data_IF_474526050454
#
_entry.id   IF_474526050454
#
_cell.length_a   1.000
_cell.length_b   1.000
_cell.length_c   1.000
_cell.angle_alpha   90.00
_cell.angle_beta   90.00
_cell.angle_gamma   90.00
#
_symmetry.space_group_name_H-M   'P 1'
#
loop_
_entity.id
_entity.type
_entity.pdbx_description
1 polymer ?
#
# COMPACT_ATOMS: atom_id res chain seq x y z
N UNK A 1 -23.74 -10.03 -4.27
CA UNK A 1 -22.89 -9.83 -3.23
C UNK A 1 -21.57 -9.90 -4.08
N UNK A 2 -20.93 -7.85 -3.80
CA UNK A 2 -19.85 -7.87 -4.55
C UNK A 2 -18.66 -7.42 -3.85
N UNK A 3 -17.21 -8.04 -4.53
CA UNK A 3 -16.02 -8.17 -3.68
C UNK A 3 -15.42 -6.50 -4.08
N UNK A 4 -15.45 -5.67 -2.45
CA UNK A 4 -15.03 -4.28 -2.52
C UNK A 4 -13.57 -4.22 -3.09
N UNK A 5 -12.79 -3.85 -3.51
CA UNK A 5 -11.55 -3.80 -3.93
C UNK A 5 -11.44 -1.89 -3.79
N UNK A 6 -10.29 -1.33 -3.70
CA UNK A 6 -9.81 -0.26 -3.11
C UNK A 6 -8.69 0.40 -3.55
N UNK A 7 -8.42 1.53 -4.15
CA UNK A 7 -7.05 1.91 -4.85
C UNK A 7 -7.10 3.74 -4.45
N UNK A 8 -5.97 3.85 -3.96
CA UNK A 8 -6.00 5.41 -3.24
C UNK A 8 -4.74 6.00 -4.60
N UNK A 9 -4.71 6.78 -5.13
CA UNK A 9 -4.14 7.45 -6.35
C UNK A 9 -4.08 8.91 -6.51
N UNK A 10 -3.24 9.40 -7.31
CA UNK A 10 -3.73 10.96 -7.39
C UNK A 10 -3.51 10.34 -9.15
N UNK A 11 -3.78 12.25 -9.69
CA UNK A 11 -4.09 11.86 -11.46
C UNK A 11 -2.75 11.16 -12.33
N UNK A 12 -1.86 11.96 -11.58
CA UNK A 12 -0.44 11.00 -12.40
C UNK A 12 -0.03 10.18 -11.97
N UNK A 13 -0.88 9.18 -11.33
CA UNK A 13 -0.30 7.47 -11.26
C UNK A 13 -1.76 6.73 -11.96
N UNK A 14 -2.14 7.43 -12.75
CA UNK A 14 -3.52 6.51 -13.32
C UNK A 14 -3.47 5.78 -14.19
N UNK A 15 -1.71 6.21 -15.08
CA UNK A 15 -1.43 4.80 -16.12
C UNK A 15 -1.16 3.65 -15.27
N UNK A 16 -0.53 3.37 -13.76
CA UNK A 16 0.01 2.36 -13.36
C UNK A 16 -1.23 1.36 -12.61
N UNK A 17 -2.07 2.68 -12.32
CA UNK A 17 -3.61 2.01 -12.08
C UNK A 17 -4.63 1.03 -12.54
N UNK A 18 -4.11 1.76 -14.07
CA UNK A 18 -4.99 0.92 -15.26
C UNK A 18 -4.09 -0.02 -15.45
N UNK A 19 -2.55 -0.30 -15.39
CA UNK A 19 -2.26 -1.45 -15.31
C UNK A 19 -2.49 -2.69 -14.56
N UNK A 20 -2.96 -2.39 -13.32
CA UNK A 20 -3.24 -3.36 -12.32
C UNK A 20 -4.31 -3.33 -12.02
N UNK A 21 -5.16 -2.37 -12.43
CA UNK A 21 -7.32 -2.91 -13.01
C UNK A 21 -7.11 -3.82 -14.19
N UNK A 22 -5.90 -3.39 -15.18
CA UNK A 22 -6.34 -4.22 -15.95
C UNK A 22 -5.84 -5.93 -15.55
N UNK A 23 -4.87 -6.33 -15.50
CA UNK A 23 -4.63 -7.46 -14.45
C UNK A 23 -5.52 -8.02 -13.61
N UNK A 24 -6.35 -7.03 -12.86
CA UNK A 24 -7.19 -7.62 -11.65
C UNK A 24 -8.35 -7.85 -13.11
N UNK A 25 -8.68 -7.13 -14.00
CA UNK A 25 -9.95 -7.87 -14.67
C UNK A 25 -9.82 -8.74 -15.78
N UNK A 26 -8.64 -9.11 -16.00
CA UNK A 26 -8.42 -10.44 -17.16
C UNK A 26 -8.27 -11.77 -16.07
N UNK A 27 -8.45 -11.31 -14.66
CA UNK A 27 -8.37 -12.79 -13.48
C UNK A 27 -9.45 -13.14 -12.70
N UNK A 28 -10.10 -11.43 -12.68
CA UNK A 28 -11.67 -11.51 -11.81
C UNK A 28 -12.67 -13.34 -12.56
N UNK A 29 -12.86 -14.04 -11.47
CA UNK A 29 -14.10 -14.85 -11.70
C UNK A 29 -15.13 -14.47 -12.11
N UNK A 30 -15.81 -15.12 -13.77
CA UNK A 30 -16.77 -14.34 -13.88
C UNK A 30 -18.26 -14.24 -13.65
N UNK A 31 -18.03 -15.42 -12.19
CA UNK A 31 -18.85 -15.66 -11.86
C UNK A 31 -19.35 -14.69 -10.45
N UNK A 32 -18.26 -13.86 -10.17
CA UNK A 32 -18.14 -13.05 -8.71
C UNK A 32 -18.36 -11.56 -9.22
N UNK A 33 -19.08 -10.88 -9.08
CA UNK A 33 -19.06 -9.59 -8.96
C UNK A 33 -17.78 -8.50 -7.79
N UNK A 34 -17.60 -8.15 -8.54
CA UNK A 34 -16.32 -7.04 -8.03
C UNK A 34 -16.82 -5.56 -8.64
N UNK A 35 -16.46 -4.62 -7.35
CA UNK A 35 -16.56 -2.98 -7.06
C UNK A 35 -15.23 -2.89 -7.02
N UNK A 36 -14.37 -2.14 -7.79
CA UNK A 36 -13.36 -1.50 -7.82
C UNK A 36 -13.97 0.17 -7.19
N UNK A 37 -12.86 0.43 -6.55
CA UNK A 37 -12.68 1.88 -5.97
C UNK A 37 -12.30 2.25 -6.11
N UNK A 38 -11.77 3.38 -6.89
CA UNK A 38 -10.52 4.82 -6.97
C UNK A 38 -10.65 5.73 -5.99
N UNK A 39 -9.92 5.56 -4.69
CA UNK A 39 -10.14 7.09 -3.71
C UNK A 39 -8.75 8.01 -4.63
N UNK A 40 -9.37 9.05 -4.75
CA UNK A 40 -8.44 10.31 -4.76
C UNK A 40 -9.18 11.82 -4.61
N UNK A 41 -8.21 12.81 -4.23
CA UNK A 41 -8.78 13.97 -3.90
C UNK A 41 -8.80 14.34 -5.57
N UNK A 42 -8.37 14.93 -7.04
CA UNK A 42 -8.43 14.69 -7.89
C UNK A 42 -8.23 13.53 -8.82
N UNK A 43 -8.72 14.11 -10.07
CA UNK A 43 -8.85 12.58 -11.41
C UNK A 43 -9.54 13.21 -11.88
N UNK A 44 -8.87 13.76 -13.59
CA UNK A 44 -9.53 14.37 -14.89
C UNK A 44 -10.79 13.24 -15.29
N UNK A 45 -11.55 13.86 -15.41
CA UNK A 45 -12.46 13.22 -16.60
C UNK A 45 -12.06 12.52 -17.03
N UNK A 46 -11.03 12.52 -18.18
CA UNK A 46 -10.32 11.51 -19.43
C UNK A 46 -9.72 10.57 -18.26
N UNK A 47 -9.47 10.58 -17.42
CA UNK A 47 -8.81 9.43 -16.65
C UNK A 47 -9.29 8.71 -15.89
N UNK A 48 -10.80 8.83 -15.35
CA UNK A 48 -12.03 8.64 -15.04
C UNK A 48 -12.43 7.60 -15.87
N UNK A 49 -12.47 8.34 -16.93
CA UNK A 49 -12.80 7.38 -18.71
C UNK A 49 -11.90 6.62 -19.08
N UNK A 50 -11.10 6.41 -18.72
CA UNK A 50 -9.70 5.53 -19.06
C UNK A 50 -9.68 4.73 -17.86
N UNK A 51 -10.18 4.68 -16.73
CA UNK A 51 -10.21 3.63 -15.72
C UNK A 51 -11.79 2.66 -16.00
N UNK A 52 -12.94 3.75 -16.12
CA UNK A 52 -13.94 3.30 -16.29
C UNK A 52 -14.39 1.86 -17.51
N UNK A 53 -13.11 2.18 -18.67
CA UNK A 53 -13.50 1.67 -20.24
C UNK A 53 -12.47 0.19 -20.00
N UNK A 54 -11.81 0.06 -18.56
CA UNK A 54 -11.37 -1.34 -18.25
C UNK A 54 -12.23 -1.87 -17.57
N UNK A 55 -13.60 -1.59 -17.59
CA UNK A 55 -14.25 -2.73 -16.64
C UNK A 55 -15.20 -3.52 -17.33
N UNK A 56 -15.57 -4.19 -16.47
CA UNK A 56 -16.44 -5.73 -17.22
C UNK A 56 -17.73 -5.60 -16.85
N UNK A 57 -18.46 -6.64 -17.58
CA UNK A 57 -20.02 -7.41 -16.94
C UNK A 57 -19.66 -7.36 -15.36
N UNK A 58 -19.02 -7.98 -14.55
CA UNK A 58 -18.53 -8.16 -13.52
C UNK A 58 -17.61 -7.40 -12.87
N UNK A 59 -16.69 -6.77 -13.41
CA UNK A 59 -15.71 -5.72 -12.89
C UNK A 59 -16.55 -4.04 -12.56
N UNK A 60 -16.95 -4.02 -11.43
CA UNK A 60 -17.40 -2.34 -11.98
C UNK A 60 -16.60 -1.15 -11.22
N UNK A 61 -16.31 -0.33 -12.18
CA UNK A 61 -15.42 1.01 -11.71
C UNK A 61 -16.28 2.01 -10.95
N UNK A 62 -15.42 2.81 -9.77
CA UNK A 62 -15.95 3.77 -9.15
C UNK A 62 -15.35 4.51 -9.07
N UNK A 63 -15.43 5.78 -8.45
CA UNK A 63 -14.92 6.68 -8.31
C UNK A 63 -15.33 7.56 -7.03
N UNK A 64 -14.33 7.30 -6.00
CA UNK A 64 -14.42 8.11 -4.46
C UNK A 64 -13.48 9.39 -4.13
N UNK A 65 -14.65 10.87 -4.54
CA UNK A 65 -13.57 12.30 -3.97
C UNK A 65 -13.57 11.92 -2.64
N UNK A 66 -12.35 12.66 -2.02
CA UNK A 66 -11.74 12.23 -0.56
C UNK A 66 -11.33 13.87 -0.27
N UNK A 67 -12.21 14.16 0.32
CA UNK A 67 -12.89 15.51 1.40
C UNK A 67 -11.49 15.86 1.71
N UNK A 68 -11.34 17.52 1.27
CA UNK A 68 -10.06 17.89 2.25
C UNK A 68 -9.72 17.97 3.67
N UNK A 69 -11.23 18.09 4.48
CA UNK A 69 -11.30 18.26 5.45
C UNK A 69 -11.37 16.99 6.17
N UNK A 70 -11.58 15.49 5.46
CA UNK A 70 -11.46 14.74 6.30
C UNK A 70 -10.11 14.21 6.82
N UNK A 71 -8.90 15.27 5.88
CA UNK A 71 -7.93 14.95 6.18
C UNK A 71 -6.67 16.06 6.60
N UNK A 72 -7.16 16.99 7.03
CA UNK A 72 -7.44 17.95 7.30
C UNK A 72 -6.66 18.60 8.99
N UNK A 73 -6.78 16.94 9.42
CA UNK A 73 -6.14 16.97 10.85
C UNK A 73 -4.82 16.48 10.99
N UNK A 74 -4.63 15.50 9.30
CA UNK A 74 -2.95 15.22 9.70
C UNK A 74 -2.40 16.66 8.86
N UNK A 75 -1.65 17.04 9.98
CA UNK A 75 -1.35 18.48 9.36
C UNK A 75 -0.33 18.17 8.78
N UNK A 76 0.03 19.19 7.56
CA UNK A 76 1.78 19.18 6.66
C UNK A 76 2.69 19.45 7.72
N UNK A 77 3.53 18.59 8.37
CA UNK A 77 4.46 18.51 9.19
C UNK A 77 5.33 17.26 8.66
N UNK A 78 6.83 17.92 8.98
CA UNK A 78 7.67 16.76 8.37
C UNK A 78 7.91 15.44 8.99
N UNK A 79 7.05 15.28 10.11
CA UNK A 79 7.07 13.75 10.47
C UNK A 79 5.93 12.94 9.75
N UNK A 80 5.00 13.34 9.24
CA UNK A 80 3.85 13.01 8.42
C UNK A 80 4.30 12.87 6.77
N UNK A 81 5.79 12.63 6.55
CA UNK A 81 6.24 12.53 5.17
C UNK A 81 7.26 10.97 4.81
N UNK A 82 6.06 10.85 3.81
CA UNK A 82 6.94 9.40 3.19
C UNK A 82 8.39 9.59 2.57
N UNK A 83 9.12 9.10 3.30
CA UNK A 83 10.29 9.21 2.75
C UNK A 83 11.17 10.06 2.72
N UNK A 84 10.97 11.67 3.51
CA UNK A 84 11.31 12.93 3.80
C UNK A 84 11.41 13.58 2.27
N UNK A 85 10.61 13.11 1.34
CA UNK A 85 10.57 14.36 -0.02
C UNK A 85 9.03 14.47 -0.33
N UNK A 86 7.91 13.66 0.07
CA UNK A 86 6.32 13.90 -0.59
C UNK A 86 6.17 13.99 1.01
N UNK A 87 4.40 14.47 0.95
CA UNK A 87 3.65 14.56 1.98
C UNK A 87 2.43 14.31 0.71
N UNK A 88 2.11 13.07 0.61
CA UNK A 88 0.84 12.80 -0.13
C UNK A 88 -0.16 12.05 0.79
N UNK A 89 -1.19 12.94 1.22
CA UNK A 89 -2.52 12.49 1.89
C UNK A 89 -3.05 11.19 2.07
N UNK A 90 -2.96 10.78 0.36
CA UNK A 90 -3.37 9.26 -0.41
C UNK A 90 -2.47 8.45 0.60
N UNK A 91 -1.65 8.35 1.08
CA UNK A 91 -0.89 7.15 1.98
C UNK A 91 -1.86 6.69 2.60
N UNK A 92 -2.77 7.53 3.39
CA UNK A 92 -3.17 7.46 4.75
C UNK A 92 -5.12 7.10 4.74
N UNK A 93 -5.03 7.23 3.21
CA UNK A 93 -6.99 7.07 2.59
C UNK A 93 -7.13 5.37 2.66
N UNK A 94 -6.90 4.63 2.69
CA UNK A 94 -6.54 3.21 2.92
C UNK A 94 -6.86 3.05 4.14
N UNK A 95 -6.87 3.81 5.35
CA UNK A 95 -6.93 3.91 7.03
C UNK A 95 -8.24 4.34 7.03
N UNK A 96 -9.17 5.20 6.34
CA UNK A 96 -10.34 5.63 6.24
C UNK A 96 -11.38 4.60 5.85
N UNK A 97 -10.79 4.19 4.61
CA UNK A 97 -11.82 2.61 4.31
C UNK A 97 -12.93 2.59 4.79
N UNK A 98 -12.60 1.74 5.76
CA UNK A 98 -14.05 1.40 7.26
C UNK A 98 -15.13 2.51 7.02
N UNK A 99 -14.86 3.84 7.66
CA UNK A 99 -15.06 4.53 8.00
C UNK A 99 -16.36 5.42 6.85
N UNK A 100 -15.43 5.49 5.91
CA UNK A 100 -16.24 6.04 4.45
C UNK A 100 -17.02 5.10 3.69
N UNK A 101 -16.80 3.64 3.88
CA UNK A 101 -17.88 2.90 3.02
C UNK A 101 -18.47 1.97 4.60
N UNK A 102 -19.17 2.63 5.44
CA UNK A 102 -19.49 1.43 6.16
C UNK A 102 -20.82 0.58 5.54
N UNK A 103 -21.02 -0.04 4.43
CA UNK A 103 -21.98 -1.00 4.14
C UNK A 103 -21.31 -2.04 3.68
N UNK A 104 -19.78 -1.64 3.92
CA UNK A 104 -18.60 -3.23 3.79
C UNK A 104 -18.23 -3.75 5.26
N UNK A 105 -18.72 -4.92 5.37
CA UNK A 105 -17.59 -4.97 6.84
C UNK A 105 -16.54 -6.03 6.32
N UNK A 106 -15.92 -6.09 5.39
CA UNK A 106 -14.76 -6.71 4.98
C UNK A 106 -14.37 -6.04 3.23
N UNK A 107 -13.13 -5.44 3.16
CA UNK A 107 -12.36 -4.87 2.00
C UNK A 107 -11.36 -5.41 1.38
N UNK A 108 -10.94 -5.58 0.14
CA UNK A 108 -9.47 -5.30 0.14
C UNK A 108 -9.06 -3.42 -0.79
N UNK A 109 -7.71 -3.51 0.15
CA UNK A 109 -7.27 -2.33 -0.75
C UNK A 109 -5.87 -2.96 -1.23
N UNK A 110 -5.50 -2.57 -2.52
CA UNK A 110 -4.20 -2.71 -3.16
C UNK A 110 -3.72 -1.44 -3.71
N UNK A 111 -2.26 -1.18 -3.58
CA UNK A 111 -1.59 -0.07 -3.93
C UNK A 111 -2.07 -0.29 -5.80
N UNK A 112 -1.54 1.36 -6.38
CA UNK A 112 -1.69 1.46 -8.02
C UNK A 112 0.09 0.40 -8.35
N UNK A 113 0.35 0.20 -8.01
CA UNK A 113 1.70 -0.58 -8.58
C UNK A 113 1.87 -1.93 -8.20
N UNK A 114 1.04 -2.20 -8.45
CA UNK A 114 0.55 -4.30 -8.12
C UNK A 114 -0.02 -4.32 -9.71
N UNK A 115 0.00 -5.94 -9.59
CA UNK A 115 -0.09 -6.60 -10.96
C UNK A 115 -1.05 -8.02 -10.32
N UNK A 116 -1.79 -8.26 -10.67
CA UNK A 116 -3.23 -9.15 -9.87
C UNK A 116 -2.75 -10.08 -11.34
N UNK A 117 -2.60 -11.77 -10.31
CA UNK A 117 -2.28 -12.53 -11.42
C UNK A 117 -3.06 -14.15 -10.84
N UNK A 118 -4.69 -13.58 -10.24
CA UNK A 118 -5.06 -15.08 -9.75
C UNK A 118 -6.43 -13.51 -9.25
N UNK A 119 -7.40 -14.83 -8.95
CA UNK A 119 -8.62 -14.05 -8.70
C UNK A 119 -8.55 -13.38 -7.23
N UNK A 120 -8.70 -12.16 -7.05
CA UNK A 120 -8.68 -11.37 -5.67
C UNK A 120 -10.20 -11.33 -5.39
N UNK A 121 -10.84 -12.65 -5.07
CA UNK A 121 -11.77 -13.01 -4.43
C UNK A 121 -11.27 -14.28 -3.55
N UNK A 122 -9.92 -14.54 -4.03
CA UNK A 122 -9.56 -15.75 -3.07
C UNK A 122 -8.61 -15.04 -2.41
N UNK A 123 -8.36 -13.98 -1.78
CA UNK A 123 -8.03 -13.27 -0.77
C UNK A 123 -8.79 -13.10 -0.66
N UNK A 124 -9.69 -12.43 -0.89
CA UNK A 124 -10.87 -11.76 -0.24
C UNK A 124 -11.31 -12.64 0.80
N UNK A 125 -11.54 -13.90 0.38
CA UNK A 125 -12.29 -15.08 1.30
C UNK A 125 -11.34 -15.81 2.67
N UNK A 126 -9.94 -15.28 2.66
CA UNK A 126 -9.58 -15.51 4.09
C UNK A 126 -10.33 -15.51 5.19
N UNK A 127 -10.14 -16.04 5.51
CA UNK A 127 -11.16 -15.96 7.07
C UNK A 127 -9.97 -14.69 8.08
N UNK A 128 -10.54 -13.68 9.13
CA UNK A 128 -9.82 -13.23 9.25
C UNK A 128 -10.21 -13.32 11.01
N UNK A 129 -10.80 -13.47 11.26
CA UNK A 129 -11.78 -13.70 12.68
C UNK A 129 -11.81 -12.42 13.81
N UNK A 130 -11.12 -12.58 14.44
CA UNK A 130 -10.83 -11.54 15.43
C UNK A 130 -9.84 -10.31 15.30
N UNK A 131 -9.51 -10.84 14.02
CA UNK A 131 -7.97 -9.52 13.27
C UNK A 131 -8.49 -8.82 12.60
N UNK A 132 -8.60 -7.49 12.97
CA UNK A 132 -8.30 -6.26 12.03
C UNK A 132 -8.13 -6.19 10.62
N UNK A 133 -7.34 -6.76 10.37
CA UNK A 133 -6.88 -7.26 9.03
C UNK A 133 -5.97 -8.29 9.08
N UNK A 134 -5.81 -8.86 7.02
CA UNK A 134 -5.01 -9.63 6.93
C UNK A 134 -3.76 -8.82 6.34
N UNK A 135 -2.51 -9.14 6.19
CA UNK A 135 -1.50 -8.79 5.17
C UNK A 135 -0.29 -9.83 5.12
N UNK A 136 0.58 -9.56 4.34
CA UNK A 136 1.55 -10.15 4.45
C UNK A 136 2.76 -9.52 4.83
N UNK A 137 3.79 -10.01 5.61
CA UNK A 137 5.19 -9.60 5.89
C UNK A 137 5.94 -9.03 4.56
N UNK A 138 6.47 -7.60 4.87
CA UNK A 138 7.04 -7.22 4.40
C UNK A 138 8.47 -7.77 3.55
N UNK A 139 8.76 -8.25 2.48
CA UNK A 139 10.02 -9.45 2.23
C UNK A 139 11.14 -8.29 1.70
N UNK A 140 10.35 -6.96 1.36
CA UNK A 140 11.43 -6.19 0.68
C UNK A 140 12.24 -6.01 1.67
N UNK A 141 12.16 -5.35 2.57
CA UNK A 141 13.41 -4.88 3.63
C UNK A 141 13.78 -5.56 4.70
N UNK A 142 13.75 -7.19 4.46
CA UNK A 142 14.27 -8.03 5.62
C UNK A 142 15.38 -8.29 5.58
N UNK A 143 16.38 -7.83 4.55
CA UNK A 143 17.88 -8.10 4.17
C UNK A 143 18.36 -6.83 4.30
N UNK A 144 17.67 -5.51 4.43
CA UNK A 144 18.53 -4.67 4.79
C UNK A 144 18.48 -4.15 6.33
N UNK A 145 19.74 -3.97 6.91
CA UNK A 145 20.31 -4.34 8.77
C UNK A 145 19.51 -3.12 9.24
N UNK A 146 19.55 -1.90 8.29
CA UNK A 146 18.92 -0.44 8.55
C UNK A 146 17.26 -0.88 9.19
N UNK A 147 16.83 -1.38 8.19
CA UNK A 147 15.33 -1.46 8.24
C UNK A 147 14.85 -2.32 9.56
N UNK A 148 15.50 -3.46 9.26
CA UNK A 148 15.25 -4.64 10.59
C UNK A 148 16.14 -4.16 12.20
N UNK A 149 16.78 -3.42 12.00
CA UNK A 149 17.31 -2.35 13.35
C UNK A 149 16.28 -1.31 13.75
N UNK A 150 15.48 -0.74 12.88
CA UNK A 150 14.15 0.42 12.76
C UNK A 150 13.04 -0.85 13.40
N UNK A 151 12.93 -1.26 12.78
CA UNK A 151 11.53 -2.35 13.19
C UNK A 151 11.63 -2.39 14.48
N UNK A 152 13.08 -3.31 15.17
CA UNK A 152 13.14 -3.72 16.01
C UNK A 152 13.32 -2.41 17.35
N UNK A 153 14.63 -1.85 17.03
CA UNK A 153 14.68 -0.46 18.34
C UNK A 153 13.84 0.40 18.42
N UNK A 154 12.95 1.05 17.14
CA UNK A 154 12.36 2.24 17.08
C UNK A 154 10.70 1.92 17.54
N UNK A 155 10.50 0.71 16.55
CA UNK A 155 8.91 0.43 16.23
C UNK A 155 8.51 -1.07 17.64
N UNK A 156 10.14 -1.41 18.23
CA UNK A 156 10.03 -2.76 19.43
C UNK A 156 8.81 -3.47 18.91
N UNK A 157 9.05 -4.24 17.19
CA UNK A 157 8.23 -5.03 16.85
C UNK A 157 9.19 -6.09 16.53
N UNK A 158 8.46 -7.67 15.79
CA UNK A 158 9.21 -8.84 15.51
C UNK A 158 9.69 -7.87 14.09
N UNK A 159 10.77 -7.93 13.36
CA UNK A 159 10.85 -7.60 11.66
C UNK A 159 10.24 -8.84 10.96
N UNK A 160 10.02 -10.15 11.08
CA UNK A 160 9.68 -11.03 10.52
C UNK A 160 8.09 -11.09 10.28
N UNK A 161 7.24 -10.35 11.30
CA UNK A 161 6.22 -10.37 11.56
C UNK A 161 5.92 -8.51 11.08
N UNK A 162 6.39 -8.02 10.70
CA UNK A 162 6.01 -6.56 9.83
C UNK A 162 5.39 -6.62 9.02
N UNK A 163 4.64 -5.99 8.45
CA UNK A 163 3.75 -5.92 7.62
C UNK A 163 3.91 -5.22 6.31
N UNK A 164 3.43 -5.57 5.12
CA UNK A 164 3.97 -4.30 3.98
C UNK A 164 1.90 -3.95 3.75
N UNK A 165 1.87 -2.43 4.01
CA UNK A 165 0.70 -1.68 3.78
C UNK A 165 -0.27 -1.33 2.38
N UNK A 166 0.64 -1.85 1.38
CA UNK A 166 0.16 -2.19 0.24
C UNK A 166 -0.80 -3.12 -0.31
N UNK A 167 -0.91 -3.60 0.40
CA UNK A 167 -2.42 -5.16 0.19
C UNK A 167 -2.31 -5.07 1.71
N UNK A 168 -3.84 -5.04 1.87
CA UNK A 168 -4.65 -5.27 3.20
C UNK A 168 -6.03 -6.23 3.21
N UNK A 169 -6.27 -7.20 3.76
CA UNK A 169 -7.64 -7.50 3.73
C UNK A 169 -8.11 -6.98 5.08
N UNK A 170 -9.17 -6.02 4.89
CA UNK A 170 -9.40 -5.29 6.33
C UNK A 170 -10.69 -5.70 6.41
N UNK A 171 -10.69 -6.08 8.00
CA UNK A 171 -12.03 -6.21 8.76
C UNK A 171 -12.55 -4.95 8.51
N UNK A 172 -13.54 -4.08 8.01
CA UNK A 172 -14.03 -2.74 8.23
C UNK A 172 -14.87 -2.88 9.01
N UNK A 173 -15.42 -3.79 9.83
CA UNK A 173 -16.18 -3.92 10.66
C UNK A 173 -15.20 -3.84 11.96
N UNK A 174 -14.65 -4.75 12.00
CA UNK A 174 -13.92 -5.07 13.63
C UNK A 174 -12.55 -3.36 13.49
N UNK A 175 -12.45 -2.83 12.40
CA UNK A 175 -11.99 -1.53 12.41
C UNK A 175 -13.02 -0.21 13.10
N UNK A 176 -14.06 -0.38 12.43
CA UNK A 176 -15.09 0.49 13.07
C UNK A 176 -15.26 0.53 14.65
N UNK A 177 -16.24 -1.20 15.01
CA UNK A 177 -16.37 -1.50 16.40
C UNK A 177 -14.86 -0.94 17.27
N UNK A 178 -13.62 -1.26 17.09
CA UNK A 178 -12.37 -0.68 17.81
C UNK A 178 -12.43 0.67 18.01
N UNK A 179 -13.20 1.58 17.11
CA UNK A 179 -12.94 2.87 16.95
C UNK A 179 -11.25 3.12 16.60
N UNK A 180 -10.32 2.26 15.60
CA UNK A 180 -9.54 2.24 15.02
C UNK A 180 -8.64 3.87 14.39
N UNK A 181 -9.60 4.06 13.58
CA UNK A 181 -9.29 5.25 13.14
C UNK A 181 -8.80 6.86 14.40
N UNK A 182 -10.00 6.76 15.23
CA UNK A 182 -10.14 7.81 16.78
C UNK A 182 -8.75 7.55 16.99
N UNK A 183 -8.38 6.22 17.14
CA UNK A 183 -6.86 5.72 18.05
C UNK A 183 -5.87 6.34 17.10
N UNK A 184 -6.09 5.93 15.79
CA UNK A 184 -4.77 6.41 14.42
C UNK A 184 -4.48 8.09 15.04
N UNK A 185 -5.51 8.61 14.99
CA UNK A 185 -5.75 10.13 15.20
C UNK A 185 -5.36 10.50 16.37
N UNK A 186 -5.52 10.23 17.39
CA UNK A 186 -4.82 10.69 18.79
C UNK A 186 -3.76 9.98 18.98
N UNK A 187 -2.92 9.42 18.60
CA UNK A 187 -1.37 8.75 18.14
C UNK A 187 -0.59 9.97 17.30
N UNK A 188 -1.51 10.19 16.15
CA UNK A 188 -0.86 11.30 15.10
C UNK A 188 -0.74 12.30 15.68
N UNK A 189 -1.80 12.85 16.93
CA UNK A 189 -1.79 14.36 17.42
C UNK A 189 -1.20 14.53 18.19
N UNK A 190 -0.70 13.39 19.14
CA UNK A 190 -0.10 13.43 20.47
C UNK A 190 1.25 13.46 20.53
N UNK A 191 2.11 12.31 19.60
CA UNK A 191 3.10 12.33 19.10
C UNK A 191 3.99 12.45 18.34
N UNK A 192 2.83 12.44 17.20
CA UNK A 192 3.86 13.23 16.15
C UNK A 192 4.89 12.11 15.83
N UNK A 193 4.88 10.63 15.57
CA UNK A 193 6.01 9.69 15.42
C UNK A 193 7.22 10.12 13.90
N UNK A 194 8.11 10.54 13.88
CA UNK A 194 9.03 10.30 13.13
C UNK A 194 8.69 8.96 12.48
N UNK A 195 8.42 8.70 11.07
CA UNK A 195 8.22 7.49 10.51
C UNK A 195 8.93 7.22 9.74
N UNK A 196 9.68 5.92 9.02
CA UNK A 196 9.93 5.41 7.81
C UNK A 196 8.67 5.51 6.98
N UNK A 197 7.93 4.95 7.03
CA UNK A 197 6.80 4.26 6.89
C UNK A 197 5.36 4.54 7.32
N UNK A 198 4.69 5.94 7.33
CA UNK A 198 3.79 6.59 8.28
C UNK A 198 2.77 5.37 8.70
N UNK A 199 2.09 5.46 7.34
CA UNK A 199 0.69 4.39 6.97
C UNK A 199 0.98 3.15 7.40
N UNK A 200 1.94 2.47 7.23
CA UNK A 200 2.66 0.99 7.82
C UNK A 200 2.94 0.65 9.21
N UNK A 201 3.52 1.91 9.44
CA UNK A 201 4.14 1.80 11.03
C UNK A 201 2.94 1.91 12.09
N UNK A 202 1.77 2.79 11.69
CA UNK A 202 0.76 3.15 12.38
C UNK A 202 -0.09 1.38 12.62
N UNK A 203 -0.60 0.72 11.41
CA UNK A 203 -1.27 -0.43 10.77
C UNK A 203 -0.30 -1.28 11.98
N UNK A 204 0.88 -1.32 11.77
CA UNK A 204 1.73 -2.37 12.43
C UNK A 204 1.97 -2.80 13.93
N UNK A 205 1.64 -1.31 14.28
CA UNK A 205 1.98 -0.63 15.74
C UNK A 205 0.37 -0.88 16.39
N UNK A 206 -0.93 -0.14 16.44
CA UNK A 206 -2.25 -0.22 16.27
C UNK A 206 -2.57 -2.25 16.34
N UNK A 207 -2.38 -2.63 15.43
CA UNK A 207 -2.52 -4.04 15.38
C UNK A 207 -1.94 -4.94 15.78
N UNK A 208 -1.08 -4.68 16.02
CA UNK A 208 -0.34 -5.70 16.69
C UNK A 208 -1.13 -7.03 17.63
N UNK A 209 -0.70 -8.04 17.47
CA UNK A 209 -1.39 -9.05 18.02
C UNK A 209 -2.79 -9.65 17.11
N UNK A 210 -3.60 -8.65 16.16
CA UNK A 210 -5.01 -8.73 15.57
C UNK A 210 -4.20 -8.46 14.02
N UNK A 211 -3.06 -9.02 13.75
CA UNK A 211 -3.19 -9.21 12.11
C UNK A 211 -2.72 -10.89 11.74
N UNK A 212 -3.77 -10.67 10.64
CA UNK A 212 -3.73 -12.17 10.26
C UNK A 212 -2.40 -12.29 9.03
N UNK A 213 -1.42 -12.86 9.58
CA UNK A 213 -0.01 -12.92 8.48
C UNK A 213 -0.88 -14.03 6.93
N UNK A 214 -0.86 -13.49 5.94
CA UNK A 214 -1.18 -13.86 4.76
C UNK A 214 0.00 -14.32 3.86
N UNK A 215 -0.49 -15.78 3.32
CA UNK A 215 0.27 -16.41 2.33
C UNK A 215 1.12 -15.12 1.20
N UNK A 216 2.27 -15.27 1.33
CA UNK A 216 3.02 -14.36 0.50
C UNK A 216 2.75 -14.50 -1.00
N UNK A 217 2.79 -15.05 -1.33
CA UNK A 217 1.70 -14.98 -2.63
C UNK A 217 1.17 -14.12 -3.06
N UNK A 218 0.50 -13.37 -2.33
CA UNK A 218 -0.18 -12.34 -2.44
C UNK A 218 0.04 -10.88 -2.43
N UNK A 219 1.69 -10.63 -2.06
CA UNK A 219 2.17 -9.53 -1.94
C UNK A 219 3.81 -10.04 -2.10
N UNK A 220 4.24 -10.79 -3.68
CA UNK A 220 5.03 -10.74 -3.87
C UNK A 220 6.11 -9.58 -4.94
N UNK A 221 6.90 -9.48 -3.91
CA UNK A 221 7.67 -8.35 -3.74
C UNK A 221 9.40 -8.24 -4.77
N UNK A 222 9.64 -7.42 -5.71
CA UNK A 222 11.34 -7.71 -6.02
C UNK A 222 12.03 -7.51 -4.97
N UNK A 223 13.19 -8.82 -5.16
CA UNK A 223 14.37 -8.52 -4.38
C UNK A 223 15.70 -8.90 -4.71
N UNK A 224 16.04 -8.19 -5.25
CA UNK A 224 17.43 -8.46 -5.59
C UNK A 224 18.44 -9.89 -4.78
N UNK A 225 18.30 -9.86 -3.47
CA UNK A 225 18.74 -10.76 -2.21
C UNK A 225 17.64 -12.33 -2.48
N UNK A 226 16.77 -12.67 -3.06
CA UNK A 226 15.67 -13.54 -2.70
C UNK A 226 14.97 -14.06 -4.52
N UNK A 227 14.94 -15.54 -4.60
CA UNK A 227 14.55 -15.57 -5.94
C UNK A 227 12.99 -15.51 -5.99
N UNK A 228 12.25 -15.17 -7.24
CA UNK A 228 11.31 -14.91 -7.53
C UNK A 228 10.81 -15.82 -7.21
N UNK A 229 9.23 -15.87 -6.38
CA UNK A 229 7.81 -16.65 -6.12
C UNK A 229 7.44 -17.14 -8.37
N UNK A 230 7.79 -18.55 -7.62
CA UNK A 230 7.08 -19.05 -8.93
C UNK A 230 5.68 -19.26 -9.31
N UNK A 231 4.70 -18.79 -8.47
CA UNK A 231 3.43 -18.78 -8.91
C UNK A 231 2.64 -17.46 -7.50
N UNK A 232 2.69 -16.11 -7.75
CA UNK A 232 3.29 -15.09 -7.62
C UNK A 232 0.93 -14.35 -7.59
N UNK A 233 0.43 -14.67 -6.81
CA UNK A 233 -1.08 -14.06 -7.33
C UNK A 233 -1.43 -12.73 -6.97
N UNK A 234 -0.46 -12.21 -6.57
CA UNK A 234 -0.14 -10.08 -6.65
C UNK A 234 1.21 -10.48 -6.51
N UNK A 235 1.82 -9.49 -7.09
CA UNK A 235 3.09 -8.66 -7.53
C UNK A 235 3.07 -7.29 -6.65
N UNK A 236 3.52 -6.89 -5.84
CA UNK A 236 3.88 -5.27 -5.72
C UNK A 236 5.14 -4.90 -6.25
N UNK A 237 5.39 -3.90 -7.32
CA UNK A 237 6.52 -3.34 -7.43
C UNK A 237 6.58 -2.03 -6.55
N UNK A 238 6.87 -2.45 -4.83
CA UNK A 238 7.49 -1.72 -4.03
C UNK A 238 8.30 -0.71 -4.03
N UNK A 239 8.87 0.49 -3.63
CA UNK A 239 9.55 0.89 -3.11
C UNK A 239 10.95 1.18 -4.45
N UNK A 240 11.57 0.06 -4.68
CA UNK A 240 13.26 -0.11 -4.98
C UNK A 240 13.02 0.00 -6.39
N UNK A 241 12.09 -1.19 -7.00
CA UNK A 241 12.21 -1.51 -8.90
C UNK A 241 10.80 -1.44 -9.47
N UNK A 242 10.66 -0.02 -9.73
CA UNK A 242 9.62 0.10 -10.89
C UNK A 242 9.97 -0.35 -12.01
N UNK A 243 9.32 -1.10 -13.03
CA UNK A 243 9.53 -1.36 -14.43
C UNK A 243 9.43 -0.63 -15.44
N UNK A 244 9.01 -0.08 -14.64
CA UNK A 244 8.89 1.89 -15.70
C UNK A 244 10.08 2.67 -15.47
N UNK A 245 10.51 2.49 -14.48
CA UNK A 245 12.47 2.62 -14.50
C UNK A 245 13.63 2.07 -14.59
N UNK A 246 13.27 0.80 -14.29
CA UNK A 246 14.56 -0.06 -13.80
C UNK A 246 14.60 -0.97 -15.06
N UNK A 247 15.23 -2.00 -15.92
CA UNK A 247 15.41 -2.89 -16.93
C UNK A 247 15.71 -3.92 -15.46
N UNK A 248 14.92 -5.24 -16.21
CA UNK A 248 15.50 -6.56 -15.49
C UNK A 248 14.92 -6.60 -13.99
N UNK A 249 13.81 -5.67 -13.88
CA UNK A 249 13.49 -5.63 -12.37
C UNK A 249 12.66 -7.46 -12.30
N UNK A 250 12.67 -8.17 -11.54
CA UNK A 250 11.91 -9.53 -10.81
C UNK A 250 10.68 -9.00 -11.33
N UNK A 251 10.19 -10.10 -12.09
CA UNK A 251 8.59 -10.20 -12.36
C UNK A 251 8.50 -8.84 -13.58
N UNK A 252 9.36 -8.13 -13.96
CA UNK A 252 8.89 -6.98 -15.10
C UNK A 252 7.70 -7.82 -15.95
N UNK A 253 7.72 -8.83 -16.29
CA UNK A 253 7.24 -9.31 -17.38
C UNK A 253 5.75 -9.41 -17.56
N UNK A 254 5.32 -9.72 -15.88
CA UNK A 254 4.03 -9.69 -15.35
C UNK A 254 3.33 -8.21 -15.90
N UNK A 255 4.07 -7.21 -15.39
CA UNK A 255 3.98 -5.77 -15.50
C UNK A 255 3.54 -5.22 -16.98
N UNK A 256 4.81 -5.84 -17.96
CA UNK A 256 4.82 -5.41 -19.15
C UNK A 256 3.80 -6.20 -20.42
N UNK A 257 3.34 -7.61 -19.74
CA UNK A 257 2.18 -8.29 -20.20
C UNK A 257 1.05 -7.31 -20.39
N UNK A 258 0.64 -7.27 -18.73
CA UNK A 258 -0.95 -6.23 -18.48
C UNK A 258 -0.93 -4.80 -18.98
N UNK A 259 0.38 -3.98 -19.16
CA UNK A 259 0.73 -2.75 -20.11
C UNK A 259 0.26 -2.76 -21.26
N UNK A 260 0.69 -3.47 -21.76
CA UNK A 260 0.22 -4.16 -23.39
C UNK A 260 -1.11 -3.73 -23.98
N UNK A 261 -1.84 -4.33 -22.58
CA UNK A 261 -3.46 -4.49 -23.25
C UNK A 261 -4.23 -2.86 -22.65
N UNK A 262 -3.55 -2.20 -21.78
CA UNK A 262 -3.82 -0.58 -21.79
C UNK A 262 -3.08 0.31 -22.85
N UNK A 263 -3.94 1.66 -23.08
CA UNK A 263 -3.16 2.60 -23.73
C UNK A 263 -1.83 3.19 -23.65
N UNK A 264 -2.10 3.46 -22.18
CA UNK A 264 -0.84 3.72 -21.30
C UNK A 264 0.35 2.87 -21.86
N UNK A 265 0.71 1.95 -22.39
CA UNK A 265 1.57 0.83 -22.78
C UNK A 265 2.89 1.77 -23.70
N UNK A 266 2.76 2.83 -24.55
CA UNK A 266 3.63 3.26 -25.17
C UNK A 266 4.03 4.43 -24.50
N UNK A 267 3.11 5.10 -23.28
CA UNK A 267 3.86 6.02 -22.48
C UNK A 267 4.57 5.40 -21.19
N UNK A 268 4.08 4.72 -20.81
CA UNK A 268 5.37 3.83 -19.96
C UNK A 268 6.57 3.39 -20.49
N UNK A 269 6.45 3.06 -21.63
CA UNK A 269 7.49 2.69 -22.71
C UNK A 269 8.86 3.86 -22.27
N UNK A 270 8.00 5.10 -23.05
CA UNK A 270 8.37 5.89 -23.15
C UNK A 270 9.17 7.02 -22.18
N UNK A 271 8.40 6.66 -20.75
CA UNK A 271 9.27 6.74 -19.23
C UNK A 271 10.03 5.99 -19.07
N UNK A 272 10.07 4.47 -19.30
CA UNK A 272 11.07 3.90 -18.65
C UNK A 272 12.62 3.96 -19.55
N UNK A 273 12.37 4.89 -21.31
CA UNK A 273 13.57 4.71 -21.95
C UNK A 273 13.82 6.01 -21.65
N UNK A 274 13.03 7.06 -20.73
CA UNK A 274 13.59 8.53 -20.62
C UNK A 274 14.32 8.64 -19.50
N UNK A 275 13.71 7.89 -18.82
CA UNK A 275 14.55 7.56 -17.19
C UNK A 275 15.89 7.57 -16.98
N UNK A 276 16.68 8.65 -16.52
CA UNK A 276 18.35 9.15 -16.84
C UNK A 276 18.85 8.06 -16.14
N UNK A 277 19.96 7.27 -16.48
CA UNK A 277 20.78 7.09 -14.76
C UNK A 277 20.72 7.88 -13.65
N UNK A 278 21.38 9.15 -13.78
CA UNK A 278 21.57 10.01 -12.95
C UNK A 278 19.59 9.38 -11.75
N UNK A 279 18.45 9.62 -12.57
CA UNK A 279 17.25 9.71 -11.71
C UNK A 279 17.36 8.69 -11.18
N UNK A 280 18.00 6.85 -11.64
CA UNK A 280 18.22 5.91 -11.00
C UNK A 280 18.98 6.07 -9.94
N UNK A 281 20.00 6.64 -9.82
CA UNK A 281 20.86 6.67 -8.78
C UNK A 281 20.41 7.68 -7.83
N UNK A 282 19.67 8.92 -7.55
CA UNK A 282 18.91 9.45 -6.77
C UNK A 282 17.96 8.73 -6.38
N UNK A 283 17.12 7.98 -7.40
CA UNK A 283 15.92 6.90 -6.03
C UNK A 283 16.96 6.04 -5.59
N UNK A 284 18.26 5.44 -5.78
CA UNK A 284 18.95 4.24 -4.90
C UNK A 284 19.60 5.37 -4.04
N UNK A 285 19.86 6.87 -3.95
CA UNK A 285 20.48 7.63 -2.80
C UNK A 285 19.12 7.84 -1.66
N UNK A 286 17.67 8.35 -2.26
CA UNK A 286 16.74 8.16 -1.84
C UNK A 286 16.72 7.05 -0.52
N UNK A 287 16.85 5.70 -1.04
CA UNK A 287 16.75 4.74 0.02
C UNK A 287 17.68 4.80 1.04
N UNK A 288 19.28 5.22 0.47
CA UNK A 288 19.62 5.89 1.82
C UNK A 288 19.57 6.31 2.87
N UNK A 289 19.13 7.74 2.75
CA UNK A 289 18.63 8.49 2.82
C UNK A 289 17.12 8.67 3.99
N UNK A 290 16.29 7.74 3.54
CA UNK A 290 15.27 7.11 4.94
C UNK A 290 16.10 6.11 5.33
N UNK A 291 16.95 5.64 5.32
CA UNK A 291 17.68 4.38 6.14
C UNK A 291 18.70 5.12 6.99
N UNK A 292 19.31 6.32 6.80
CA UNK A 292 19.32 7.34 7.78
C UNK A 292 18.58 8.11 8.68
N UNK A 293 17.34 8.04 8.37
CA UNK A 293 16.60 8.51 9.70
C UNK A 293 16.75 7.31 10.86
N UNK A 294 16.70 6.15 10.58
CA UNK A 294 16.61 5.25 11.78
C UNK A 294 17.40 5.69 12.75
N UNK A 295 18.57 5.97 12.44
CA UNK A 295 19.56 6.65 14.02
C UNK A 295 19.31 8.18 14.32
N UNK A 296 18.40 9.04 14.05
CA UNK A 296 17.54 10.19 14.53
C UNK A 296 16.33 9.66 15.07
N UNK A 297 15.45 8.45 14.89
CA UNK A 297 14.35 8.12 14.87
C UNK A 297 14.67 7.28 16.85
N UNK A 298 15.67 6.64 16.74
CA UNK A 298 15.84 6.22 17.96
C UNK A 298 16.30 6.59 18.78
N UNK A 299 16.64 7.99 18.42
CA UNK A 299 17.26 9.23 19.71
C UNK A 299 15.70 9.88 20.14
N UNK A 300 14.83 9.34 19.45
CA UNK A 300 13.35 10.46 19.52
C UNK A 300 12.89 9.61 21.17
N UNK A 301 12.73 10.68 22.33
CA UNK A 301 12.35 10.25 23.58
C UNK A 301 10.89 9.67 23.56
N UNK A 302 10.23 9.88 22.18
CA UNK A 302 8.80 10.02 22.02
C UNK A 302 8.57 8.48 20.44
N UNK A 303 9.58 8.66 20.35
CA UNK A 303 9.72 7.16 19.15
C UNK A 303 8.80 6.01 20.20
N UNK A 304 8.34 5.08 18.83
CA UNK A 304 7.04 3.75 19.36
C UNK A 304 7.48 2.95 20.51
N UNK A 305 8.64 2.54 21.06
CA UNK A 305 9.08 2.07 21.64
C UNK A 305 9.13 2.80 22.97
N UNK A 306 9.46 4.30 22.91
CA UNK A 306 9.74 5.04 24.20
C UNK A 306 8.12 4.83 24.98
N UNK A 307 7.25 5.58 23.64
CA UNK A 307 5.65 5.79 24.00
C UNK A 307 5.26 4.32 24.38
N UNK A 308 5.39 2.76 23.91
CA UNK A 308 4.52 1.64 24.63
C UNK A 308 5.06 1.62 26.07
N UNK A 309 6.30 1.82 26.81
CA UNK A 309 6.27 1.57 28.07
C UNK A 309 5.94 2.32 28.77
N UNK A 310 4.98 3.82 28.68
CA UNK A 310 4.19 4.36 29.51
C UNK A 310 2.75 4.44 29.24
N UNK A 311 2.13 4.30 27.53
CA UNK A 311 0.75 4.37 26.76
C UNK A 311 0.68 3.01 26.38
N UNK A 312 -0.68 2.26 25.94
CA UNK A 312 -1.16 1.33 25.53
C UNK A 312 -1.52 2.15 23.89
N UNK A 313 -0.89 1.11 22.77
CA UNK A 313 -0.46 2.15 21.44
C UNK A 313 -1.36 0.68 20.35
N UNK A 314 -1.58 -0.38 21.08
CA UNK A 314 -2.40 -1.58 20.43
C UNK A 314 -3.92 -1.62 20.65
N UNK A 315 -4.70 -2.00 19.92
CA UNK A 315 -5.91 -2.09 20.18
C UNK A 315 -6.44 -3.80 20.08
#
# INVERSE_FOLDING_TARGET
MTVPVFYSISDDFTKYAAVSLNSLVKHADPATDYTVYFLSQDLSDQHKQDLSDLGSQNVHVKFSHIDDELVKPIQNRKENFLRADFFTMSIFYRLFIPELFPQYDKAIYIDSDTIVNDDIAKLYNNELGNNLFGACTDSSIQYVAEMVKYIKDVLALDPKKYINSGMLVMNCKAFRDEHFIDHFMDLLEKYHFDCIAPDQDYLNEIGEGRILHLDPRWDAMPNENTEPLKDPGLIHYNLFFKPWHFKNVQYEDYFWQSAKETKFYNELKAELDSYTDAERADDREKLNHMLLKEKKTEQDPNNWARVKEREAVTL
#
